data_IF_142829709435
#
_entry.id   IF_142829709435
#
_cell.length_a   1.000
_cell.length_b   1.000
_cell.length_c   1.000
_cell.angle_alpha   90.00
_cell.angle_beta   90.00
_cell.angle_gamma   90.00
#
_symmetry.space_group_name_H-M   'P 1'
#
loop_
_entity.id
_entity.type
_entity.pdbx_description
1 polymer ?
#
# COMPACT_ATOMS: atom_id res chain seq x y z
N UNK A 1 13.51 28.96 3.58
CA UNK A 1 12.39 28.16 3.78
C UNK A 1 12.04 27.03 3.45
N UNK A 2 12.93 25.87 4.30
CA UNK A 2 13.17 24.65 3.74
C UNK A 2 11.80 23.91 3.86
N UNK A 3 10.86 23.94 3.34
CA UNK A 3 9.62 22.92 3.42
C UNK A 3 10.38 21.27 2.86
N UNK A 4 10.71 20.38 3.87
CA UNK A 4 10.76 19.05 3.58
C UNK A 4 9.99 18.59 3.11
N UNK A 5 9.55 18.66 1.48
CA UNK A 5 8.82 18.03 1.19
C UNK A 5 8.16 16.76 1.31
N UNK A 6 7.52 15.93 2.21
CA UNK A 6 7.16 15.11 2.12
C UNK A 6 5.94 14.13 1.44
N UNK A 7 5.76 13.00 0.95
CA UNK A 7 4.73 12.42 0.42
C UNK A 7 3.56 12.29 1.06
N UNK A 8 2.49 13.18 1.02
CA UNK A 8 1.21 12.68 2.06
C UNK A 8 0.25 11.72 1.49
N UNK A 9 -0.54 11.26 1.76
CA UNK A 9 -1.82 10.76 0.84
C UNK A 9 -2.55 11.31 -0.27
N UNK A 10 -2.70 12.52 0.08
CA UNK A 10 -3.12 13.80 -0.68
C UNK A 10 -2.27 13.97 -2.09
N UNK A 11 -0.96 13.98 -1.59
CA UNK A 11 -0.24 14.08 -2.40
C UNK A 11 0.03 12.98 -3.79
N UNK A 12 -0.28 11.88 -3.10
CA UNK A 12 0.34 10.23 -3.51
C UNK A 12 -0.82 10.93 -4.65
N UNK A 13 -2.17 10.79 -4.02
CA UNK A 13 -3.34 10.63 -4.82
C UNK A 13 -3.62 11.34 -6.49
N UNK A 14 -2.76 12.85 -5.84
CA UNK A 14 -3.03 13.73 -6.82
C UNK A 14 -1.98 13.41 -8.10
N UNK A 15 -0.91 12.76 -7.67
CA UNK A 15 0.04 12.16 -8.73
C UNK A 15 -0.33 11.34 -9.45
N UNK A 16 -0.88 10.10 -8.93
CA UNK A 16 -1.86 8.98 -9.57
C UNK A 16 -3.14 9.77 -10.10
N UNK A 17 -3.21 10.98 -10.23
CA UNK A 17 -4.66 11.33 -10.30
C UNK A 17 -5.76 10.16 -10.16
N UNK A 18 -5.70 10.14 -8.75
CA UNK A 18 -6.84 9.74 -7.95
C UNK A 18 -7.36 10.73 -7.16
N UNK A 19 -9.21 10.42 -6.86
CA UNK A 19 -9.41 11.31 -5.95
C UNK A 19 -9.10 10.64 -4.83
N UNK A 20 -8.94 12.18 -3.87
CA UNK A 20 -8.66 11.76 -2.29
C UNK A 20 -10.13 11.64 -1.24
N UNK A 21 -10.71 10.08 -1.71
CA UNK A 21 -12.36 9.90 -0.76
C UNK A 21 -11.92 9.89 0.85
N UNK A 22 -10.20 9.32 1.39
CA UNK A 22 -10.32 10.03 2.95
C UNK A 22 -9.21 9.82 3.09
N UNK A 23 -9.27 10.99 4.19
CA UNK A 23 -7.34 11.88 4.25
C UNK A 23 -6.46 10.64 4.83
N UNK A 24 -6.91 9.65 5.49
CA UNK A 24 -6.15 8.98 6.20
C UNK A 24 -5.73 7.53 5.93
N UNK A 25 -6.58 6.94 4.67
CA UNK A 25 -6.24 5.86 3.65
C UNK A 25 -6.05 5.83 2.36
N UNK A 26 -5.71 5.08 1.56
CA UNK A 26 -6.35 5.44 0.01
C UNK A 26 -5.68 4.04 -0.66
N UNK A 27 -6.03 3.81 -1.55
CA UNK A 27 -5.47 2.54 -2.22
C UNK A 27 -3.86 2.73 -2.93
N UNK A 28 -3.21 2.01 -3.13
CA UNK A 28 -1.66 2.15 -3.68
C UNK A 28 -1.91 1.70 -5.16
N UNK A 29 -2.42 2.89 -6.06
CA UNK A 29 -2.61 1.97 -7.53
C UNK A 29 -1.62 3.03 -8.23
N UNK A 30 -0.41 2.55 -8.82
CA UNK A 30 0.44 2.97 -9.39
C UNK A 30 0.28 3.00 -10.96
N UNK A 31 -1.36 2.68 -11.32
CA UNK A 31 -1.42 2.93 -12.88
C UNK A 31 -1.46 4.16 -13.40
N UNK A 32 -1.53 5.16 -12.59
CA UNK A 32 -1.73 6.53 -13.20
C UNK A 32 -0.44 7.41 -14.22
N UNK A 33 -0.77 8.33 -15.08
CA UNK A 33 -0.16 8.24 -16.28
C UNK A 33 0.79 9.58 -16.13
N UNK A 34 0.32 10.30 -14.71
CA UNK A 34 1.14 11.94 -14.98
C UNK A 34 2.22 12.20 -14.83
N UNK A 35 3.14 10.86 -14.47
CA UNK A 35 4.46 11.22 -13.48
C UNK A 35 5.66 10.90 -14.63
N UNK A 36 6.35 12.17 -15.38
CA UNK A 36 7.61 12.16 -15.85
C UNK A 36 8.76 11.89 -15.74
N UNK A 37 8.77 11.98 -14.35
CA UNK A 37 10.58 11.45 -13.78
C UNK A 37 10.31 10.44 -12.35
N UNK A 38 11.25 10.20 -11.95
CA UNK A 38 11.53 8.89 -10.94
C UNK A 38 11.27 9.87 -9.89
N UNK A 39 10.06 10.15 -8.87
CA UNK A 39 9.88 10.90 -7.53
C UNK A 39 10.36 9.54 -6.45
N UNK A 40 11.02 10.53 -5.17
CA UNK A 40 11.72 9.31 -4.22
C UNK A 40 11.87 10.60 -3.11
N UNK A 41 11.15 10.85 -2.00
CA UNK A 41 10.79 11.74 -1.04
C UNK A 41 10.41 10.85 0.54
N UNK A 42 10.52 10.94 1.37
CA UNK A 42 10.18 10.64 2.53
C UNK A 42 8.45 10.44 2.30
N UNK A 43 7.55 9.68 2.90
CA UNK A 43 6.32 9.41 3.21
C UNK A 43 6.22 9.91 4.55
N UNK A 44 4.93 10.36 4.98
CA UNK A 44 4.32 10.47 6.11
C UNK A 44 3.40 9.41 6.83
N UNK A 45 3.13 8.17 5.36
CA UNK A 45 2.41 7.19 5.48
C UNK A 45 2.99 5.82 5.75
N UNK A 46 2.50 4.48 6.13
CA UNK A 46 2.72 3.32 6.10
C UNK A 46 1.97 2.93 4.51
N UNK A 47 2.81 2.53 3.51
CA UNK A 47 2.33 1.92 2.80
C UNK A 47 2.78 0.75 2.33
N UNK A 48 1.87 -0.51 2.04
CA UNK A 48 1.62 -1.76 1.83
C UNK A 48 1.59 -2.18 0.17
N UNK A 49 2.95 -2.36 -0.20
CA UNK A 49 2.62 -2.87 -1.80
C UNK A 49 3.29 -4.09 -2.30
N UNK A 50 2.77 -4.95 -3.00
CA UNK A 50 2.85 -6.06 -3.63
C UNK A 50 3.31 -5.42 -5.50
N UNK A 51 4.33 -5.50 -5.49
CA UNK A 51 4.80 -6.04 -6.95
C UNK A 51 5.53 -7.08 -7.56
N UNK A 52 5.23 -7.46 -8.69
CA UNK A 52 6.02 -8.52 -9.72
C UNK A 52 7.28 -7.92 -9.84
N UNK A 53 8.58 -8.69 -10.04
CA UNK A 53 9.52 -8.75 -10.46
C UNK A 53 9.38 -8.44 -11.98
N UNK A 54 10.85 -7.86 -12.46
CA UNK A 54 10.49 -7.51 -13.88
C UNK A 54 10.36 -8.63 -14.99
N UNK A 55 10.33 -10.02 -14.35
CA UNK A 55 9.98 -11.44 -14.84
C UNK A 55 8.62 -11.79 -14.91
N UNK A 56 8.13 -11.62 -14.44
CA UNK A 56 6.89 -11.85 -13.57
C UNK A 56 6.88 -13.29 -12.52
N UNK A 57 8.38 -13.28 -12.42
CA UNK A 57 8.73 -15.05 -11.49
C UNK A 57 8.56 -14.99 -10.12
N UNK A 58 8.57 -13.45 -9.52
CA UNK A 58 8.66 -13.85 -8.39
C UNK A 58 7.65 -12.22 -7.86
N UNK A 59 7.31 -12.42 -6.61
CA UNK A 59 6.77 -10.99 -6.42
C UNK A 59 7.42 -10.49 -4.95
N UNK A 60 7.37 -9.34 -4.81
CA UNK A 60 8.03 -8.38 -3.80
C UNK A 60 6.59 -7.56 -2.86
N UNK A 61 6.75 -8.00 -1.84
CA UNK A 61 5.92 -7.46 -0.97
C UNK A 61 7.15 -6.27 -0.24
N UNK A 62 6.47 -5.07 -0.16
CA UNK A 62 7.28 -4.03 0.35
C UNK A 62 6.43 -2.82 1.59
N UNK A 63 6.65 -3.53 2.68
CA UNK A 63 5.66 -2.14 3.64
C UNK A 63 6.62 -1.21 3.81
N UNK A 64 6.32 0.61 3.31
CA UNK A 64 7.11 1.31 3.61
C UNK A 64 6.93 1.46 5.30
N UNK A 65 7.68 2.33 6.18
CA UNK A 65 7.43 3.46 7.10
C UNK A 65 7.16 4.29 6.86
N UNK A 66 6.27 4.91 7.76
CA UNK A 66 6.63 6.78 8.00
C UNK A 66 7.63 7.14 8.04
N UNK A 67 8.71 8.13 7.51
CA UNK A 67 9.73 8.90 7.56
C UNK A 67 10.67 7.95 6.64
N UNK A 68 10.44 6.83 6.00
CA UNK A 68 11.26 6.39 4.97
C UNK A 68 11.39 6.94 3.69
N UNK A 69 11.99 6.47 2.72
CA UNK A 69 11.93 6.98 1.41
C UNK A 69 10.93 6.04 0.37
N UNK A 70 9.75 6.99 -0.05
CA UNK A 70 9.02 6.23 -0.81
C UNK A 70 9.22 6.30 -2.16
N UNK A 71 9.38 5.63 -3.23
CA UNK A 71 9.59 5.79 -4.42
C UNK A 71 8.31 5.74 -5.56
N UNK A 72 7.90 7.08 -6.40
CA UNK A 72 6.79 6.84 -7.07
C UNK A 72 7.55 6.76 -8.60
N UNK A 73 8.01 5.54 -9.45
CA UNK A 73 8.42 5.42 -10.17
C UNK A 73 7.49 6.02 -11.65
N UNK A 74 8.25 7.02 -12.39
CA UNK A 74 8.07 7.56 -13.80
C UNK A 74 6.87 6.43 -14.83
N UNK A 75 6.52 6.81 -15.21
CA UNK A 75 5.48 6.29 -16.33
C UNK A 75 6.09 5.48 -17.19
N UNK A 76 7.28 5.79 -17.91
CA UNK A 76 8.03 5.13 -18.83
C UNK A 76 9.11 3.88 -17.94
N UNK A 77 8.95 3.89 -17.09
CA UNK A 77 9.59 3.07 -15.79
C UNK A 77 8.74 2.20 -14.72
N UNK A 78 7.89 2.43 -15.00
CA UNK A 78 6.55 1.46 -14.90
C UNK A 78 6.64 0.07 -15.18
N UNK A 79 6.50 -0.84 -14.62
CA UNK A 79 6.08 -2.55 -15.21
C UNK A 79 4.83 -2.20 -15.55
N UNK A 80 4.23 -2.46 -16.25
CA UNK A 80 2.90 -3.00 -16.97
C UNK A 80 2.41 -4.03 -16.07
N UNK A 81 2.68 -5.03 -15.67
CA UNK A 81 2.57 -5.76 -14.96
C UNK A 81 1.92 -5.20 -13.52
N UNK A 82 1.72 -4.07 -12.94
CA UNK A 82 0.68 -3.65 -11.92
C UNK A 82 1.29 -3.53 -10.69
N UNK A 83 0.88 -2.55 -9.64
CA UNK A 83 1.21 -2.59 -8.71
C UNK A 83 -0.12 -2.16 -7.90
N UNK A 84 0.01 -3.08 -6.59
CA UNK A 84 -1.52 -3.17 -5.84
C UNK A 84 -1.14 -2.96 -4.44
N UNK A 85 -1.75 -2.37 -3.52
CA UNK A 85 -1.49 -1.71 -2.55
C UNK A 85 -2.39 -1.04 -2.01
N UNK A 86 -2.07 -0.48 -0.03
CA UNK A 86 -3.25 0.20 0.23
C UNK A 86 -1.97 0.88 1.01
N UNK A 87 -2.04 2.39 1.15
CA UNK A 87 -1.87 3.39 1.71
C UNK A 87 -2.32 4.14 2.95
N UNK A 88 -1.83 4.02 4.15
CA UNK A 88 -2.46 4.93 5.36
C UNK A 88 -1.99 5.04 6.84
N UNK A 89 -2.28 6.44 7.42
CA UNK A 89 -1.62 7.40 7.68
C UNK A 89 -1.54 6.44 9.27
N UNK A 90 -0.45 6.89 9.94
CA UNK A 90 -0.88 6.19 11.34
C UNK A 90 -2.13 6.69 12.51
N UNK A 91 -2.22 7.94 12.18
CA UNK A 91 -3.30 8.05 12.95
C UNK A 91 -4.49 7.24 12.71
N UNK A 92 -4.88 6.55 11.48
CA UNK A 92 -6.02 5.88 10.97
C UNK A 92 -5.63 4.47 12.49
N UNK A 93 -4.34 3.97 13.04
CA UNK A 93 -3.90 2.77 13.64
C UNK A 93 -4.12 3.33 15.19
N UNK A 94 -4.24 4.43 15.30
CA UNK A 94 -4.90 4.94 16.57
C UNK A 94 -5.80 4.12 17.59
N UNK A 95 -5.54 4.17 18.82
CA UNK A 95 -6.52 3.19 19.59
C UNK A 95 -7.16 1.65 18.59
N UNK A 96 -6.43 1.18 17.77
CA UNK A 96 -6.43 -0.42 17.63
C UNK A 96 -5.37 -0.83 17.67
N UNK A 97 -6.05 -2.59 17.52
CA UNK A 97 -4.89 -3.69 17.83
C UNK A 97 -3.42 -3.52 16.60
N UNK A 98 -4.03 -3.16 15.42
CA UNK A 98 -2.68 -3.15 14.33
C UNK A 98 -1.94 -2.05 15.41
N UNK A 99 -1.98 -0.84 15.26
CA UNK A 99 -1.17 -0.07 16.07
C UNK A 99 0.54 -1.01 16.76
N UNK A 100 -0.52 -1.67 17.62
CA UNK A 100 0.65 -2.50 18.86
C UNK A 100 1.24 -3.54 17.89
N UNK A 101 1.06 -4.12 16.87
CA UNK A 101 1.83 -5.15 16.28
C UNK A 101 1.90 -4.92 14.25
N UNK A 102 1.91 -3.60 14.01
CA UNK A 102 2.55 -3.34 13.35
C UNK A 102 3.96 -3.51 12.87
N UNK A 103 5.02 -2.77 13.93
CA UNK A 103 6.04 -3.54 14.14
C UNK A 103 6.77 -4.92 14.11
N UNK A 104 5.74 -5.86 13.95
CA UNK A 104 5.58 -7.37 14.28
C UNK A 104 6.08 -7.71 12.35
N UNK A 105 5.71 -6.94 11.61
CA UNK A 105 5.37 -7.15 10.19
C UNK A 105 6.87 -6.71 9.30
N UNK A 106 7.15 -7.53 8.41
CA UNK A 106 8.07 -7.60 7.66
C UNK A 106 8.39 -6.50 6.93
N UNK A 107 9.12 -5.69 6.95
CA UNK A 107 9.41 -4.43 5.88
C UNK A 107 9.58 -4.64 4.62
N UNK A 108 10.39 -5.89 4.31
CA UNK A 108 10.62 -6.07 2.90
C UNK A 108 10.68 -7.85 2.89
N UNK A 109 9.52 -8.13 2.12
CA UNK A 109 9.75 -9.70 2.13
C UNK A 109 9.68 -10.27 0.41
N UNK A 110 10.47 -11.23 -0.31
CA UNK A 110 10.16 -11.92 -1.38
C UNK A 110 9.80 -12.90 -1.39
N UNK A 111 8.52 -13.10 -2.34
CA UNK A 111 7.82 -15.04 -2.22
C UNK A 111 8.96 -15.53 -3.01
N UNK A 112 8.91 -17.06 -2.85
CA UNK A 112 10.19 -17.43 -4.06
C UNK A 112 9.74 -17.65 -5.18
N UNK A 113 8.07 -17.23 -5.54
CA UNK A 113 7.70 -17.49 -7.16
C UNK A 113 6.26 -15.97 -6.73
N UNK A 114 6.06 -16.08 -8.04
CA UNK A 114 4.94 -15.34 -7.95
C UNK A 114 3.44 -15.47 -7.01
N UNK A 115 3.17 -14.82 -7.13
CA UNK A 115 1.57 -14.67 -6.18
C UNK A 115 0.40 -16.04 -7.86
N UNK A 116 0.37 -16.88 -7.05
CA UNK A 116 -0.86 -17.75 -7.47
C UNK A 116 -2.15 -17.12 -7.88
N UNK A 117 -3.05 -17.49 -8.73
CA UNK A 117 -4.12 -16.90 -9.23
C UNK A 117 -5.05 -16.41 -7.31
N UNK A 118 -5.37 -18.21 -7.04
CA UNK A 118 -5.84 -17.59 -5.98
C UNK A 118 -5.17 -16.62 -4.44
N UNK A 119 -3.78 -16.54 -4.63
CA UNK A 119 -3.29 -15.67 -3.74
C UNK A 119 -3.40 -13.99 -4.19
N UNK A 120 -3.54 -13.89 -5.62
CA UNK A 120 -3.84 -12.21 -6.08
C UNK A 120 -5.32 -12.29 -6.14
N UNK A 121 -6.49 -13.11 -6.11
CA UNK A 121 -7.35 -12.82 -5.83
C UNK A 121 -7.61 -12.59 -4.16
N UNK A 122 -6.96 -13.12 -3.58
CA UNK A 122 -7.20 -12.76 -1.86
C UNK A 122 -6.89 -11.78 -1.48
N UNK A 123 -5.79 -10.89 -2.20
CA UNK A 123 -5.18 -9.53 -2.10
C UNK A 123 -5.93 -8.59 -2.62
N UNK A 124 -6.32 -9.16 -3.98
CA UNK A 124 -7.72 -8.11 -4.72
C UNK A 124 -8.79 -8.12 -3.69
N UNK A 125 -9.64 -9.12 -3.15
CA UNK A 125 -10.63 -8.91 -2.19
C UNK A 125 -10.92 -7.98 -1.10
N UNK A 126 -9.37 -8.02 -0.65
CA UNK A 126 -9.06 -7.20 0.27
C UNK A 126 -9.05 -5.91 -0.05
N UNK A 127 -8.51 -5.59 -0.94
CA UNK A 127 -8.45 -4.22 -1.65
C UNK A 127 -9.95 -3.52 -1.41
N UNK A 128 -10.73 -4.39 -2.35
CA UNK A 128 -12.01 -3.75 -3.06
C UNK A 128 -12.74 -3.99 -1.38
N UNK A 129 -12.76 -4.24 -0.38
CA UNK A 129 -13.40 -4.31 0.47
C UNK A 129 -13.26 -2.93 1.49
N UNK A 130 -11.85 -2.78 1.41
CA UNK A 130 -11.33 -1.04 1.85
C UNK A 130 -12.10 -0.59 1.02
N UNK A 131 -11.45 -0.27 -0.39
CA UNK A 131 -12.15 0.68 -1.49
C UNK A 131 -14.12 0.99 -0.78
N UNK A 132 -14.53 -0.11 -0.82
CA UNK A 132 -16.04 0.06 -0.41
C UNK A 132 -15.91 0.72 0.66
N UNK A 133 -15.00 0.59 1.73
CA UNK A 133 -15.18 1.44 2.93
C UNK A 133 -14.66 3.20 2.80
N UNK A 134 -13.76 3.07 1.79
CA UNK A 134 -13.54 4.50 1.60
C UNK A 134 -14.87 5.37 1.04
N UNK A 135 -15.59 4.50 -0.03
CA UNK A 135 -17.11 5.07 -0.35
C UNK A 135 -18.02 5.39 1.13
N UNK A 136 -17.91 5.00 1.86
CA UNK A 136 -18.85 5.29 3.13
C UNK A 136 -18.49 6.48 3.89
N UNK A 137 -19.49 6.97 5.14
CA UNK A 137 -19.28 7.87 5.68
C UNK A 137 -17.89 7.79 6.53
N UNK A 138 -17.26 8.92 6.19
CA UNK A 138 -16.06 8.74 7.33
C UNK A 138 -15.88 8.93 8.72
N UNK A 139 -16.97 7.79 9.50
CA UNK A 139 -16.96 7.27 10.65
C UNK A 139 -15.86 6.35 11.32
N UNK A 140 -16.10 6.24 13.15
CA UNK A 140 -15.41 5.75 13.52
C UNK A 140 -15.24 3.89 13.20
N UNK A 141 -16.79 3.82 12.85
CA UNK A 141 -16.81 2.04 12.65
C UNK A 141 -16.36 1.95 11.28
N UNK A 142 -16.47 2.42 9.86
CA UNK A 142 -15.40 2.80 8.66
C UNK A 142 -13.93 2.25 9.01
N UNK A 143 -13.55 3.34 9.91
CA UNK A 143 -12.23 3.26 10.22
C UNK A 143 -11.60 1.98 10.51
N UNK A 144 -12.54 1.56 11.58
CA UNK A 144 -12.32 0.37 12.48
C UNK A 144 -12.19 -1.12 11.71
N UNK A 145 -13.40 -1.30 10.70
CA UNK A 145 -13.18 -2.03 9.55
C UNK A 145 -12.08 -1.73 8.65
N UNK A 146 -11.60 -0.82 8.27
CA UNK A 146 -10.61 -0.38 7.45
C UNK A 146 -9.20 -1.41 8.24
N UNK A 147 -9.41 -0.92 9.37
CA UNK A 147 -7.72 -1.96 9.99
C UNK A 147 -8.18 -2.77 10.04
N UNK A 148 -9.07 -3.31 10.05
CA UNK A 148 -9.21 -4.64 10.31
C UNK A 148 -9.27 -5.62 8.81
N UNK A 149 -9.21 -5.10 7.84
CA UNK A 149 -9.02 -5.41 6.36
C UNK A 149 -7.68 -5.28 5.99
N UNK A 150 -6.83 -4.22 6.73
CA UNK A 150 -5.19 -4.02 6.43
C UNK A 150 -4.26 -4.97 6.79
N UNK A 151 -4.82 -5.10 8.66
CA UNK A 151 -4.40 -6.34 9.57
C UNK A 151 -4.13 -7.80 8.34
N UNK A 152 -5.52 -7.99 8.07
CA UNK A 152 -5.95 -9.09 7.23
C UNK A 152 -5.03 -9.38 5.97
N UNK A 153 -4.78 -8.17 5.47
CA UNK A 153 -4.04 -8.10 4.06
C UNK A 153 -2.66 -8.00 4.67
N UNK A 154 -2.02 -7.61 5.47
CA UNK A 154 -0.59 -8.20 5.84
C UNK A 154 -0.34 -9.16 6.91
N UNK A 155 -1.41 -10.25 7.21
CA UNK A 155 -1.20 -11.34 7.33
C UNK A 155 -1.47 -12.30 6.36
N UNK A 156 -1.91 -12.36 5.23
CA UNK A 156 -1.65 -12.56 3.79
C UNK A 156 -0.73 -12.66 3.32
N UNK A 157 -0.06 -11.54 3.10
CA UNK A 157 1.10 -10.75 2.49
C UNK A 157 2.13 -11.89 3.31
N UNK A 158 2.43 -11.79 4.83
CA UNK A 158 3.93 -12.57 5.63
C UNK A 158 3.61 -14.01 5.13
N UNK A 159 1.95 -14.68 5.63
CA UNK A 159 1.96 -15.69 4.91
C UNK A 159 2.45 -15.87 3.80
N UNK A 160 2.40 -15.81 2.37
CA UNK A 160 2.55 -16.40 1.02
C UNK A 160 4.06 -15.68 1.52
N UNK A 161 4.99 -14.73 1.68
CA UNK A 161 6.37 -15.21 2.11
C UNK A 161 6.77 -16.19 2.54
N UNK A 162 6.45 -16.38 3.78
CA UNK A 162 6.84 -17.49 4.61
C UNK A 162 6.50 -19.05 4.16
N UNK A 163 5.21 -18.95 3.40
CA UNK A 163 5.05 -20.69 3.04
C UNK A 163 5.87 -20.79 1.51
N UNK A 164 6.91 -19.99 0.86
CA UNK A 164 7.62 -20.75 0.63
C UNK A 164 8.54 -20.76 0.41
N UNK A 165 9.61 -20.48 1.95
CA UNK A 165 10.73 -20.45 1.90
C UNK A 165 11.47 -22.30 2.03
#
# INVERSE_FOLDING_TARGET
>A
MNASSVITIDLFNKLMGQETLNPLVGLADLSGDKLSEDLCMPCNFYALICRPDENGVQTTLRLVNPGEMFEIPAVFHRDTRGYTGVIFHPDLLCDTPLERHIDDYPTRCSCHGALTERERWTIAECLEKIDRELHHAIDRHSSTIIVSHIGLLLNYCTRFCDYKR
#
